data_IF_358125300206
#
_entry.id   IF_358125300206
#
_cell.length_a   1.000
_cell.length_b   1.000
_cell.length_c   1.000
_cell.angle_alpha   90.00
_cell.angle_beta   90.00
_cell.angle_gamma   90.00
#
_symmetry.space_group_name_H-M   'P 1'
#
loop_
_entity.id
_entity.type
_entity.pdbx_description
1 polymer ?
#
# COMPACT_ATOMS: atom_id res chain seq x y z
N UNK A 1 11.53 -8.20 -14.91
CA UNK A 1 11.81 -6.84 -15.04
C UNK A 1 10.18 -5.80 -13.68
N UNK A 2 9.36 -6.06 -14.03
CA UNK A 2 8.44 -5.19 -12.96
C UNK A 2 8.03 -5.56 -11.69
N UNK A 3 8.34 -6.30 -11.43
CA UNK A 3 8.53 -7.30 -10.42
C UNK A 3 9.24 -6.28 -9.12
N UNK A 4 10.40 -6.25 -9.59
CA UNK A 4 11.74 -5.29 -8.79
C UNK A 4 11.37 -3.95 -9.06
N UNK A 5 10.16 -3.33 -9.51
CA UNK A 5 9.75 -1.85 -9.38
C UNK A 5 8.50 -1.97 -8.63
N UNK A 6 7.96 -3.04 -7.76
CA UNK A 6 6.95 -2.93 -6.64
C UNK A 6 7.64 -2.65 -5.05
N UNK A 7 6.67 -1.49 -4.88
CA UNK A 7 7.42 -1.31 -3.46
C UNK A 7 5.92 -1.59 -2.51
N UNK A 8 5.56 -2.37 -1.90
CA UNK A 8 5.01 -2.53 -0.88
C UNK A 8 5.20 -1.47 0.66
N UNK A 9 4.07 -0.40 1.30
CA UNK A 9 4.29 -0.07 1.97
C UNK A 9 4.00 -0.28 3.02
N UNK A 10 4.09 -0.55 4.01
CA UNK A 10 3.25 -1.50 5.01
C UNK A 10 3.46 -0.30 6.51
N UNK A 11 2.49 -0.49 7.71
CA UNK A 11 2.57 -0.55 8.57
C UNK A 11 2.79 -1.72 9.51
N UNK A 12 3.29 -1.71 10.37
CA UNK A 12 3.77 -2.78 11.16
C UNK A 12 2.91 -4.03 11.67
N UNK A 13 1.40 -4.19 10.88
CA UNK A 13 0.64 -5.11 11.20
C UNK A 13 1.11 -5.97 9.86
N UNK A 14 1.50 -6.22 9.00
CA UNK A 14 1.73 -6.55 7.88
C UNK A 14 1.06 -8.24 7.83
N UNK A 15 1.03 -8.90 9.36
CA UNK A 15 0.62 -10.21 9.12
C UNK A 15 -1.04 -10.13 8.90
N UNK A 16 -1.76 -9.17 9.61
CA UNK A 16 -3.35 -9.08 9.32
C UNK A 16 -3.59 -8.51 8.08
N UNK A 17 -2.73 -8.36 6.93
CA UNK A 17 -2.91 -7.78 5.58
C UNK A 17 -2.81 -9.40 5.15
N UNK A 18 -2.08 -10.22 5.27
CA UNK A 18 -1.88 -11.60 4.19
C UNK A 18 -0.61 -11.37 3.93
N UNK A 19 0.49 -10.49 4.45
CA UNK A 19 1.43 -10.44 3.46
C UNK A 19 2.62 -10.90 4.28
N UNK A 20 2.99 -11.55 4.98
CA UNK A 20 3.78 -11.75 5.72
C UNK A 20 4.77 -13.53 4.62
N UNK A 21 3.56 -13.92 4.22
CA UNK A 21 3.92 -14.84 2.83
C UNK A 21 5.34 -14.04 1.51
N UNK A 22 5.21 -12.67 1.72
CA UNK A 22 5.90 -11.76 0.69
C UNK A 22 7.57 -11.95 1.37
N UNK A 23 7.55 -11.69 2.53
CA UNK A 23 9.06 -11.63 3.21
C UNK A 23 10.16 -11.87 3.26
N UNK A 24 9.67 -13.60 2.92
CA UNK A 24 10.98 -14.25 2.28
C UNK A 24 11.50 -13.83 0.72
N UNK A 25 10.63 -13.35 -0.28
CA UNK A 25 10.43 -12.78 -1.52
C UNK A 25 11.50 -11.59 -1.46
N UNK A 26 10.70 -10.75 -0.92
CA UNK A 26 10.71 -9.82 -1.24
C UNK A 26 11.55 -8.96 -0.03
N UNK A 27 11.77 -9.35 1.04
CA UNK A 27 12.31 -8.73 2.26
C UNK A 27 11.51 -7.22 2.63
N UNK A 28 12.05 -7.27 3.91
CA UNK A 28 11.98 -5.79 4.19
C UNK A 28 13.51 -4.93 3.81
N UNK A 29 13.09 -3.73 3.39
CA UNK A 29 14.17 -3.34 3.33
C UNK A 29 14.78 -2.74 4.81
N UNK A 30 16.01 -2.26 5.09
CA UNK A 30 16.27 -1.77 5.97
C UNK A 30 18.11 -1.49 5.40
N UNK A 31 18.72 -0.29 5.45
CA UNK A 31 19.86 0.10 5.05
C UNK A 31 21.32 -0.63 5.51
N UNK A 32 21.33 -1.20 6.42
CA UNK A 32 22.20 -1.81 7.50
C UNK A 32 21.91 -3.33 7.60
N UNK A 33 21.02 -4.13 6.71
CA UNK A 33 20.41 -5.35 6.88
C UNK A 33 19.87 -5.89 8.50
N UNK A 34 19.72 -6.93 8.11
CA UNK A 34 19.21 -7.32 9.75
C UNK A 34 20.47 -8.01 10.67
N UNK A 35 20.66 -6.95 11.64
CA UNK A 35 21.99 -7.53 12.83
C UNK A 35 21.56 -7.72 14.01
N UNK A 36 20.27 -8.76 13.60
CA UNK A 36 19.66 -9.18 14.88
C UNK A 36 19.26 -10.04 14.46
N UNK A 37 18.25 -11.36 15.47
CA UNK A 37 17.90 -12.31 15.55
C UNK A 37 16.40 -11.94 16.25
N UNK A 38 15.34 -11.94 15.68
CA UNK A 38 14.11 -11.81 16.43
C UNK A 38 13.51 -12.69 17.28
N UNK A 39 13.03 -12.08 18.57
CA UNK A 39 12.68 -12.70 19.79
C UNK A 39 11.55 -13.92 19.42
N UNK A 40 10.98 -13.43 18.31
CA UNK A 40 9.70 -14.76 18.00
C UNK A 40 9.97 -15.43 16.95
N UNK A 41 11.52 -15.58 16.35
CA UNK A 41 11.81 -15.90 14.86
C UNK A 41 11.13 -17.33 14.65
N UNK A 42 11.21 -17.78 15.94
CA UNK A 42 10.48 -19.83 15.80
C UNK A 42 9.01 -19.56 15.70
N UNK A 43 8.36 -18.25 16.17
CA UNK A 43 6.76 -18.04 15.63
C UNK A 43 7.01 -17.66 14.31
N UNK A 44 7.72 -16.81 13.88
CA UNK A 44 8.05 -16.03 12.43
C UNK A 44 8.61 -16.30 11.40
N UNK A 45 8.66 -17.31 11.10
CA UNK A 45 9.71 -18.04 10.27
C UNK A 45 10.23 -17.33 9.16
N UNK A 46 9.53 -16.21 8.12
CA UNK A 46 9.53 -15.33 7.43
C UNK A 46 10.06 -14.00 7.18
N UNK A 47 10.05 -13.63 8.40
CA UNK A 47 10.17 -12.17 8.90
C UNK A 47 11.88 -11.96 8.76
N UNK A 48 12.16 -11.38 7.61
CA UNK A 48 13.52 -11.22 7.19
C UNK A 48 14.10 -9.39 6.71
N UNK A 49 14.85 -9.02 6.78
CA UNK A 49 15.47 -7.62 6.96
C UNK A 49 16.79 -7.64 5.33
N UNK A 50 17.22 -6.97 4.59
CA UNK A 50 17.85 -7.12 3.74
C UNK A 50 18.30 -5.48 2.88
N UNK A 51 19.59 -5.54 3.10
CA UNK A 51 19.77 -3.97 2.15
C UNK A 51 19.06 -3.77 0.31
N UNK A 52 18.55 -4.95 -0.11
CA UNK A 52 17.97 -5.37 -1.26
C UNK A 52 16.63 -5.79 -1.08
N UNK A 53 16.02 -5.39 -0.12
CA UNK A 53 14.42 -5.55 0.19
C UNK A 53 13.79 -4.45 -0.60
N UNK A 54 12.87 -5.09 -0.79
CA UNK A 54 11.71 -4.01 -1.30
C UNK A 54 10.71 -3.62 -0.48
N UNK A 55 10.00 -4.20 0.65
CA UNK A 55 9.22 -3.93 1.56
C UNK A 55 9.75 -2.42 2.28
N UNK A 56 8.52 -1.70 2.27
CA UNK A 56 8.75 -0.16 3.67
C UNK A 56 8.56 -0.40 4.15
N UNK A 57 8.84 -1.00 5.71
CA UNK A 57 8.04 -0.88 6.45
C UNK A 57 8.17 0.14 7.79
N UNK A 58 7.35 0.54 7.70
CA UNK A 58 7.04 2.22 8.25
C UNK A 58 6.99 2.70 9.87
N UNK A 59 6.86 1.32 10.29
CA UNK A 59 6.08 1.22 11.93
C UNK A 59 4.79 1.75 11.69
N UNK A 60 3.73 1.83 12.95
CA UNK A 60 2.34 2.16 12.74
C UNK A 60 2.36 3.69 12.67
N UNK A 61 2.50 4.46 11.39
CA UNK A 61 2.08 5.42 11.15
C UNK A 61 2.01 5.82 9.81
N UNK A 62 0.41 6.55 9.61
CA UNK A 62 -0.17 6.67 8.30
C UNK A 62 0.96 7.59 7.31
N UNK A 63 0.90 8.41 8.28
CA UNK A 63 1.69 10.09 7.49
C UNK A 63 3.20 9.36 7.67
N UNK A 64 3.90 8.91 7.76
CA UNK A 64 5.43 8.34 7.22
C UNK A 64 5.08 7.54 5.99
N UNK A 65 4.05 6.64 6.56
CA UNK A 65 4.04 5.76 5.00
C UNK A 65 3.30 6.50 4.04
N UNK A 66 2.64 7.44 3.89
CA UNK A 66 2.29 8.21 2.82
C UNK A 66 3.21 9.03 2.07
N UNK A 67 4.16 9.76 3.15
CA UNK A 67 5.23 9.91 2.47
C UNK A 67 6.41 9.23 1.24
N UNK A 68 6.54 8.28 1.85
CA UNK A 68 7.13 6.93 1.26
C UNK A 68 6.39 6.79 -0.08
N UNK A 69 5.13 6.74 -0.06
CA UNK A 69 4.16 6.65 -0.70
C UNK A 69 4.05 7.36 -2.21
N UNK A 70 4.58 8.81 -1.46
CA UNK A 70 4.74 10.18 -2.52
C UNK A 70 5.47 9.76 -2.79
N UNK A 71 6.99 9.59 -2.40
CA UNK A 71 8.18 9.03 -3.21
C UNK A 71 8.65 8.56 -3.70
N UNK A 72 7.94 7.27 -3.96
CA UNK A 72 7.88 6.20 -4.77
C UNK A 72 7.02 6.38 -5.74
N UNK A 73 6.01 7.10 -5.63
CA UNK A 73 4.76 7.65 -6.92
C UNK A 73 5.15 8.74 -8.03
N UNK A 74 6.46 9.48 -7.44
CA UNK A 74 6.51 10.59 -8.15
C UNK A 74 8.65 9.84 -8.69
N UNK A 75 8.93 8.97 -8.28
CA UNK A 75 9.91 8.58 -9.13
C UNK A 75 10.39 8.76 -10.41
N UNK A 76 9.62 8.34 -11.07
CA UNK A 76 9.63 8.71 -12.27
C UNK A 76 10.19 9.92 -12.69
N UNK A 77 9.76 11.17 -12.07
CA UNK A 77 10.14 11.94 -12.21
C UNK A 77 11.25 12.52 -11.84
N UNK A 78 11.60 12.27 -10.23
CA UNK A 78 12.08 12.70 -9.39
C UNK A 78 13.80 12.04 -9.88
N UNK A 79 13.79 10.85 -10.19
CA UNK A 79 14.81 10.02 -10.06
C UNK A 79 14.91 9.46 -11.71
N UNK A 80 13.79 9.70 -12.68
CA UNK A 80 14.12 8.98 -13.74
C UNK A 80 13.83 7.54 -13.81
N UNK A 81 13.06 6.48 -12.70
CA UNK A 81 12.84 5.28 -12.67
C UNK A 81 11.87 5.57 -12.09
N UNK A 82 10.29 4.88 -12.98
CA UNK A 82 9.51 4.35 -11.93
C UNK A 82 8.97 3.09 -11.45
N UNK A 83 8.65 4.13 -9.83
CA UNK A 83 8.35 2.55 -9.00
C UNK A 83 6.79 2.71 -8.81
N UNK A 84 6.39 1.46 -8.25
CA UNK A 84 5.21 1.40 -8.27
C UNK A 84 4.62 0.72 -6.78
N UNK A 85 4.69 2.03 -6.35
CA UNK A 85 4.09 1.84 -4.92
C UNK A 85 3.02 1.48 -4.48
N UNK A 86 2.76 0.24 -3.64
CA UNK A 86 1.40 -0.20 -2.86
C UNK A 86 1.04 -0.25 -1.96
N UNK A 87 0.49 0.77 -1.48
CA UNK A 87 0.06 1.19 -0.01
C UNK A 87 -0.78 0.38 0.67
N UNK A 88 -0.33 -0.29 1.67
CA UNK A 88 -1.68 -0.44 2.20
C UNK A 88 -1.71 -0.25 4.00
N UNK A 89 -3.10 0.12 4.14
CA UNK A 89 -3.29 0.46 5.36
C UNK A 89 -4.57 -0.01 5.70
N UNK A 90 -5.38 0.26 7.10
CA UNK A 90 -6.53 -0.01 7.90
C UNK A 90 -7.22 0.82 7.16
N UNK A 91 -8.31 0.76 6.54
CA UNK A 91 -9.22 1.50 5.44
C UNK A 91 -10.15 2.61 6.25
N UNK A 92 -10.09 2.39 7.63
CA UNK A 92 -10.55 3.41 8.68
C UNK A 92 -9.76 4.27 8.46
N UNK A 93 -8.17 4.01 8.53
CA UNK A 93 -7.31 5.39 9.19
C UNK A 93 -6.48 6.24 8.00
N UNK A 94 -6.82 5.12 6.24
CA UNK A 94 -5.80 5.95 5.65
C UNK A 94 -6.15 7.34 5.34
N UNK A 95 -7.73 7.58 4.73
CA UNK A 95 -7.50 9.07 4.18
C UNK A 95 -8.11 9.88 5.41
N UNK A 96 -8.90 9.53 6.07
CA UNK A 96 -8.90 10.47 7.50
C UNK A 96 -7.85 10.89 8.44
N UNK A 97 -6.53 10.11 7.80
CA UNK A 97 -5.20 10.85 8.98
C UNK A 97 -4.66 11.15 7.74
N UNK A 98 -4.59 10.54 6.35
CA UNK A 98 -3.59 11.17 5.53
C UNK A 98 -4.17 11.67 3.88
N UNK A 99 -5.38 12.60 3.96
CA UNK A 99 -6.50 12.72 2.87
C UNK A 99 -5.50 13.88 2.35
N UNK A 100 -4.58 14.52 3.14
CA UNK A 100 -4.13 15.98 2.78
C UNK A 100 -2.48 15.71 2.08
N UNK A 101 -2.10 14.45 2.27
CA UNK A 101 -0.83 13.82 1.23
C UNK A 101 -1.45 13.34 0.66
N UNK A 102 -2.25 12.49 0.11
CA UNK A 102 -2.82 12.10 -1.22
C UNK A 102 -3.49 13.37 -1.98
N UNK A 103 -3.25 14.54 -1.53
CA UNK A 103 -4.06 15.40 -2.52
C UNK A 103 -2.39 16.32 -3.04
N UNK A 104 -1.26 16.35 -1.62
CA UNK A 104 -0.04 16.50 -2.10
C UNK A 104 0.56 15.81 -3.27
N UNK A 105 0.28 14.22 -3.22
CA UNK A 105 0.67 13.72 -4.00
C UNK A 105 0.10 13.67 -5.64
N UNK A 106 -0.94 14.02 -5.75
CA UNK A 106 -1.56 14.52 -6.37
C UNK A 106 -1.47 15.46 -7.42
N UNK A 107 -1.12 16.42 -6.73
CA UNK A 107 -0.51 18.04 -6.93
C UNK A 107 1.06 17.78 -7.92
N UNK A 108 1.39 16.63 -7.15
CA UNK A 108 2.73 16.46 -7.83
C UNK A 108 2.69 15.32 -9.04
N UNK A 109 1.77 14.57 -9.35
CA UNK A 109 0.86 14.11 -10.59
C UNK A 109 1.82 12.68 -9.93
N UNK A 110 1.33 12.01 -8.44
CA UNK A 110 2.38 10.73 -8.29
C UNK A 110 1.27 9.39 -9.02
N UNK A 111 1.62 8.43 -9.25
CA UNK A 111 1.01 7.17 -9.68
C UNK A 111 1.33 5.87 -8.59
N UNK A 112 0.88 5.25 -8.36
CA UNK A 112 0.25 3.91 -7.62
C UNK A 112 -1.03 3.47 -7.14
N UNK A 113 -0.94 2.46 -6.61
CA UNK A 113 -1.93 1.88 -5.38
C UNK A 113 -2.14 2.14 -3.97
N UNK A 114 -3.30 2.60 -4.02
CA UNK A 114 -3.90 2.68 -2.08
C UNK A 114 -4.60 1.64 -1.88
N UNK A 115 -4.35 1.05 -1.09
CA UNK A 115 -5.04 -0.35 -0.60
C UNK A 115 -5.47 -0.39 0.71
N UNK A 116 -6.98 0.12 0.90
CA UNK A 116 -8.09 -0.01 1.85
C UNK A 116 -7.85 -1.45 2.51
N UNK A 117 -7.28 -2.34 3.77
CA UNK A 117 -7.45 -2.82 3.97
C UNK A 117 -8.18 -3.20 5.13
N UNK A 118 -8.93 -4.28 5.40
CA UNK A 118 -9.79 -4.92 6.46
C UNK A 118 -11.33 -4.47 6.40
N UNK A 119 -11.60 -3.74 4.99
CA UNK A 119 -12.53 -2.73 5.03
C UNK A 119 -14.12 -3.38 5.53
N UNK A 120 -14.98 -2.56 5.49
CA UNK A 120 -16.49 -2.63 5.66
C UNK A 120 -16.69 -2.50 6.97
N UNK A 121 -18.06 -3.24 7.48
CA UNK A 121 -18.41 -3.52 8.26
C UNK A 121 -18.59 -5.07 9.22
N UNK A 122 -18.84 -5.60 8.62
CA UNK A 122 -19.41 -7.25 8.81
C UNK A 122 -18.29 -8.40 9.41
N UNK A 123 -17.11 -8.09 8.69
CA UNK A 123 -16.21 -8.73 8.54
C UNK A 123 -15.14 -8.93 9.23
N UNK A 124 -14.81 -7.84 9.92
CA UNK A 124 -14.05 -7.58 11.22
C UNK A 124 -13.70 -8.61 12.39
N UNK A 125 -12.87 -8.93 12.29
CA UNK A 125 -12.44 -10.15 13.42
C UNK A 125 -12.15 -9.30 14.80
N UNK A 126 -12.66 -8.57 15.80
CA UNK A 126 -12.73 -8.70 16.96
C UNK A 126 -11.92 -6.91 16.78
N UNK A 127 -11.84 -6.51 15.82
CA UNK A 127 -10.94 -4.83 16.05
C UNK A 127 -11.87 -3.96 16.65
N UNK A 128 -13.18 -4.30 16.55
CA UNK A 128 -14.63 -3.35 17.20
C UNK A 128 -14.59 -1.86 15.90
N UNK A 129 -15.25 -1.37 16.86
CA UNK A 129 -16.08 0.01 16.02
C UNK A 129 -15.18 0.85 15.23
N UNK A 130 -14.17 1.27 15.70
CA UNK A 130 -12.60 1.93 15.39
C UNK A 130 -12.56 1.49 14.09
N UNK A 131 -12.40 0.53 13.45
CA UNK A 131 -12.37 -0.11 12.43
C UNK A 131 -13.14 -0.29 11.43
N UNK A 132 -14.57 0.00 11.90
CA UNK A 132 -15.66 -0.02 10.85
C UNK A 132 -15.73 1.17 9.96
N UNK A 133 -14.96 1.17 9.09
CA UNK A 133 -14.97 1.79 7.26
C UNK A 133 -16.26 1.73 6.20
N UNK A 134 -16.76 2.69 5.95
CA UNK A 134 -17.78 2.47 5.11
C UNK A 134 -17.80 3.88 4.00
N UNK A 135 -16.61 4.97 4.79
CA UNK A 135 -16.79 5.95 4.08
C UNK A 135 -15.34 6.60 3.74
N UNK A 136 -14.50 5.76 3.70
CA UNK A 136 -13.49 5.91 2.99
C UNK A 136 -13.22 6.20 1.43
N UNK A 137 -14.27 5.80 0.64
CA UNK A 137 -14.45 5.82 -0.79
C UNK A 137 -15.17 6.99 -1.28
N UNK A 138 -16.07 7.67 -0.04
CA UNK A 138 -16.50 8.54 -0.35
C UNK A 138 -15.47 9.60 -0.03
N UNK A 139 -14.27 9.69 1.02
CA UNK A 139 -13.28 10.35 1.19
C UNK A 139 -12.00 10.66 0.10
N UNK A 140 -12.12 9.25 -0.80
CA UNK A 140 -11.21 9.05 -1.51
C UNK A 140 -11.69 9.66 -3.02
N UNK A 141 -12.94 9.71 -3.31
CA UNK A 141 -13.86 10.18 -4.87
C UNK A 141 -13.78 11.74 -4.48
N UNK A 142 -13.28 12.23 -3.63
CA UNK A 142 -13.30 13.95 -3.21
C UNK A 142 -11.79 14.60 -4.11
N UNK A 143 -11.45 13.71 -4.13
CA UNK A 143 -9.44 13.82 -4.83
C UNK A 143 -9.87 13.65 -5.95
N UNK A 144 -9.58 14.14 -7.12
CA UNK A 144 -9.87 14.37 -8.61
C UNK A 144 -8.32 13.59 -9.64
N UNK A 145 -7.32 13.36 -8.60
CA UNK A 145 -6.39 12.30 -8.68
C UNK A 145 -6.51 10.93 -8.08
N UNK A 146 -7.61 10.73 -7.63
CA UNK A 146 -7.77 8.99 -7.27
C UNK A 146 -8.99 8.58 -8.19
N UNK A 147 -8.71 7.08 -8.93
CA UNK A 147 -9.93 6.32 -9.32
C UNK A 147 -10.40 5.22 -7.76
N UNK A 148 -11.18 5.29 -7.21
CA UNK A 148 -11.61 4.81 -5.94
C UNK A 148 -12.63 3.32 -6.45
N UNK A 149 -12.24 2.34 -6.01
CA UNK A 149 -13.09 1.13 -6.13
C UNK A 149 -13.48 0.61 -5.15
N UNK A 150 -14.35 -0.38 -5.32
CA UNK A 150 -14.59 -1.60 -3.71
C UNK A 150 -14.82 -2.43 -4.43
N UNK A 151 -13.91 -3.55 -4.73
CA UNK A 151 -14.10 -4.84 -5.48
C UNK A 151 -14.98 -5.82 -4.15
N UNK A 152 -15.89 -6.72 -4.24
CA UNK A 152 -16.10 -7.91 -4.00
C UNK A 152 -15.39 -9.29 -3.91
N UNK A 153 -14.75 -9.42 -5.16
CA UNK A 153 -13.92 -10.58 -5.35
C UNK A 153 -12.53 -10.42 -5.52
N UNK A 154 -11.56 -11.73 -5.33
CA UNK A 154 -10.82 -11.21 -5.59
C UNK A 154 -9.96 -10.84 -7.07
N UNK A 155 -10.63 -12.16 -8.04
CA UNK A 155 -10.68 -11.70 -9.30
C UNK A 155 -10.93 -10.05 -10.09
N UNK A 156 -11.77 -9.71 -9.18
CA UNK A 156 -11.84 -7.98 -9.35
C UNK A 156 -10.57 -7.15 -8.99
N UNK A 157 -9.97 -7.41 -7.62
CA UNK A 157 -8.59 -6.92 -7.38
C UNK A 157 -7.91 -6.80 -8.65
N UNK A 158 -7.69 -8.53 -8.66
CA UNK A 158 -6.72 -8.59 -9.72
C UNK A 158 -6.80 -7.97 -11.04
N UNK A 159 -7.86 -8.11 -11.58
CA UNK A 159 -8.44 -7.19 -13.25
C UNK A 159 -8.05 -5.71 -12.59
N UNK A 160 -8.01 -5.32 -11.65
CA UNK A 160 -8.29 -3.55 -11.06
C UNK A 160 -6.87 -3.34 -11.12
N UNK A 161 -5.98 -3.98 -9.82
CA UNK A 161 -4.69 -4.02 -10.15
C UNK A 161 -3.86 -4.16 -11.75
N UNK A 162 -4.05 -4.67 -12.60
CA UNK A 162 -3.73 -5.35 -14.01
C UNK A 162 -4.15 -3.92 -14.58
N UNK A 163 -5.22 -3.35 -14.62
CA UNK A 163 -5.63 -2.38 -15.46
C UNK A 163 -5.45 -0.88 -14.72
N UNK A 164 -4.98 -0.86 -13.44
CA UNK A 164 -4.53 0.37 -13.20
C UNK A 164 -2.42 0.36 -13.68
N UNK A 165 -2.36 -0.47 -13.81
CA UNK A 165 -0.68 -0.68 -14.05
C UNK A 165 -0.80 0.03 -15.27
N UNK A 166 -1.59 -0.90 -16.42
CA UNK A 166 -1.79 -0.54 -18.12
C UNK A 166 -1.78 0.77 -18.04
N UNK A 167 -2.61 1.71 -16.72
CA UNK A 167 -2.95 2.84 -17.34
C UNK A 167 -1.99 3.66 -16.84
N UNK A 168 -1.16 3.51 -15.69
CA UNK A 168 -0.49 4.33 -15.11
C UNK A 168 1.22 3.89 -16.05
N UNK A 169 1.44 2.92 -15.81
CA UNK A 169 2.60 2.74 -16.32
C UNK A 169 2.86 2.07 -17.83
N UNK A 170 2.01 1.92 -18.36
CA UNK A 170 1.41 1.51 -20.14
C UNK A 170 1.90 3.27 -21.06
N UNK A 171 1.37 2.87 -22.20
CA UNK A 171 1.45 4.11 -22.69
C UNK A 171 0.75 5.26 -22.49
N UNK A 172 -0.46 5.29 -22.08
CA UNK A 172 -1.26 5.99 -21.37
C UNK A 172 -0.43 6.79 -20.95
N UNK A 173 0.34 6.77 -20.04
CA UNK A 173 1.20 7.11 -18.41
C UNK A 173 0.57 8.43 -17.67
N UNK A 174 -0.55 7.85 -17.21
CA UNK A 174 -2.08 8.60 -16.52
C UNK A 174 -1.44 9.17 -15.52
N UNK A 175 -1.28 9.99 -14.57
CA UNK A 175 -1.08 10.38 -13.62
C UNK A 175 -1.82 10.44 -12.30
N UNK A 176 -2.50 9.34 -12.20
CA UNK A 176 -3.60 8.83 -11.20
C UNK A 176 -3.04 8.04 -10.60
N UNK A 177 -3.64 7.64 -9.20
CA UNK A 177 -3.76 6.82 -7.89
C UNK A 177 -4.64 5.90 -7.64
N UNK A 178 -4.82 4.79 -8.08
CA UNK A 178 -5.70 3.48 -7.83
C UNK A 178 -6.41 3.59 -5.93
N UNK A 179 -7.37 3.82 -5.30
CA UNK A 179 -7.82 3.39 -4.14
C UNK A 179 -8.91 2.32 -4.37
N UNK A 180 -8.29 0.95 -3.84
CA UNK A 180 -9.39 -0.18 -3.70
C UNK A 180 -9.75 -0.40 -1.91
N UNK A 181 -10.63 -0.72 -1.69
CA UNK A 181 -10.75 -1.66 -0.74
C UNK A 181 -10.51 -2.88 -1.06
N UNK A 182 -10.72 -3.91 0.36
CA UNK A 182 -10.12 -5.05 0.49
C UNK A 182 -10.51 -5.58 1.75
N UNK A 183 -11.12 -6.98 1.85
CA UNK A 183 -12.19 -7.47 2.70
C UNK A 183 -11.17 -8.97 2.88
N UNK A 184 -11.50 -9.24 4.81
CA UNK A 184 -11.31 -10.22 5.12
C UNK A 184 -11.87 -11.45 4.86
N UNK A 185 -12.46 -11.90 3.54
CA UNK A 185 -13.48 -13.02 3.27
C UNK A 185 -12.80 -14.09 2.63
#
# INVERSE_FOLDING_TARGET
ELGKRVVPIIPDEARTFGMDSWFPTMKIWNPRGQNYVPVDHDLMLSYREATDGQIMHEGISEAGAAASFTAAATSYATQGEAMIPLYIFYSMFGFQRTGDAFWAAGDQMGRGFIIGATAGRTTLTGEGLQHMDGHSPVLAATNPAVVSYDPAFGYEVAHLVSRGIERMYGEDNEAIMYYLTVYNE
#
